data_IF_479104646857
#
_entry.id   IF_479104646857
#
_cell.length_a   1.000
_cell.length_b   1.000
_cell.length_c   1.000
_cell.angle_alpha   90.00
_cell.angle_beta   90.00
_cell.angle_gamma   90.00
#
_symmetry.space_group_name_H-M   'P 1'
#
loop_
_entity.id
_entity.type
_entity.pdbx_description
1 polymer ?
#
# COMPACT_ATOMS: atom_id res chain seq x y z
N UNK A 1 -20.71 12.75 -20.90
CA UNK A 1 -20.21 12.18 -19.44
C UNK A 1 -19.11 13.09 -19.01
N UNK A 2 -20.01 14.10 -18.49
CA UNK A 2 -19.06 15.70 -18.27
C UNK A 2 -18.84 15.80 -16.57
N UNK A 3 -19.72 15.34 -16.08
CA UNK A 3 -19.62 14.99 -14.23
C UNK A 3 -18.19 14.28 -13.62
N UNK A 4 -18.02 13.12 -14.57
CA UNK A 4 -17.03 12.37 -14.53
C UNK A 4 -15.77 12.72 -15.07
N UNK A 5 -15.49 13.76 -15.66
CA UNK A 5 -14.63 14.13 -16.54
C UNK A 5 -13.61 15.14 -15.01
N UNK A 6 -15.22 16.63 -14.75
CA UNK A 6 -14.21 17.16 -13.71
C UNK A 6 -14.19 16.47 -12.79
N UNK A 7 -14.94 15.62 -12.19
CA UNK A 7 -14.49 14.40 -11.17
C UNK A 7 -13.00 14.32 -11.24
N UNK A 8 -12.59 13.45 -12.25
CA UNK A 8 -11.20 12.76 -12.36
C UNK A 8 -10.46 13.94 -12.22
N UNK A 9 -10.46 15.08 -13.31
CA UNK A 9 -9.49 16.16 -12.76
C UNK A 9 -9.46 16.94 -11.15
N UNK A 10 -10.40 16.73 -10.58
CA UNK A 10 -10.19 17.40 -9.32
C UNK A 10 -9.43 16.05 -8.65
N UNK A 11 -10.07 14.68 -8.55
CA UNK A 11 -9.31 14.00 -7.78
C UNK A 11 -7.75 13.73 -8.14
N UNK A 12 -7.20 13.92 -9.45
CA UNK A 12 -6.21 14.01 -10.19
C UNK A 12 -5.26 15.74 -9.23
N UNK A 13 -5.52 16.54 -9.49
CA UNK A 13 -5.37 18.02 -8.61
C UNK A 13 -5.37 17.45 -7.06
N UNK A 14 -5.83 17.06 -6.29
CA UNK A 14 -5.89 16.75 -5.08
C UNK A 14 -4.95 15.84 -4.85
N UNK A 15 -4.85 14.50 -5.59
CA UNK A 15 -3.83 13.16 -5.39
C UNK A 15 -2.44 14.12 -5.24
N UNK A 16 -1.80 15.18 -6.40
CA UNK A 16 -0.66 15.85 -6.55
C UNK A 16 -0.01 16.62 -5.70
N UNK A 17 -1.48 17.55 -5.04
CA UNK A 17 -1.18 18.33 -3.53
C UNK A 17 -0.87 17.71 -2.73
N UNK A 18 -1.90 16.31 -2.57
CA UNK A 18 -1.04 15.08 -1.17
C UNK A 18 0.64 15.32 -1.49
N UNK A 19 0.96 14.70 -2.53
CA UNK A 19 2.07 14.27 -3.05
C UNK A 19 3.39 15.42 -2.53
N UNK A 20 2.83 16.69 -3.31
CA UNK A 20 3.76 17.61 -3.29
C UNK A 20 4.03 17.75 -1.31
N UNK A 21 2.88 18.08 -0.81
CA UNK A 21 2.96 17.79 1.01
C UNK A 21 3.93 16.88 1.47
N UNK A 22 3.64 15.94 1.26
CA UNK A 22 4.39 15.05 1.75
C UNK A 22 6.13 14.87 1.13
N UNK A 23 6.50 15.03 0.09
CA UNK A 23 7.60 14.40 -0.66
C UNK A 23 7.99 16.25 -0.52
N UNK A 24 8.01 17.31 -0.69
CA UNK A 24 8.75 18.34 -0.11
C UNK A 24 8.82 19.37 -1.95
N UNK A 25 8.04 18.27 -2.99
CA UNK A 25 8.51 18.96 -4.20
C UNK A 25 7.24 19.78 -4.81
N UNK A 26 7.28 20.14 -6.14
CA UNK A 26 6.44 21.49 -6.46
C UNK A 26 5.39 20.35 -7.14
N UNK A 27 4.38 21.02 -7.13
CA UNK A 27 3.21 20.23 -7.82
C UNK A 27 3.63 19.74 -9.24
N UNK A 28 4.33 20.40 -10.26
CA UNK A 28 4.99 20.77 -11.07
C UNK A 28 5.58 19.38 -11.68
N UNK A 29 6.56 18.99 -10.86
CA UNK A 29 7.53 17.80 -10.88
C UNK A 29 6.51 16.84 -10.24
N UNK A 30 6.08 16.85 -9.35
CA UNK A 30 5.00 15.73 -9.28
C UNK A 30 3.64 15.11 -10.22
N UNK A 31 3.55 16.06 -10.68
CA UNK A 31 2.37 16.13 -12.35
C UNK A 31 3.17 15.24 -12.95
N UNK A 32 4.73 16.02 -13.46
CA UNK A 32 5.46 15.13 -14.19
C UNK A 32 5.56 13.62 -13.82
N UNK A 33 6.49 13.42 -12.89
CA UNK A 33 6.37 12.29 -12.21
C UNK A 33 5.26 11.41 -12.03
N UNK A 34 4.10 11.51 -12.34
CA UNK A 34 3.00 10.85 -12.05
C UNK A 34 2.41 10.16 -13.46
N UNK A 35 2.32 11.21 -14.40
CA UNK A 35 2.38 11.30 -15.96
C UNK A 35 2.73 10.09 -16.64
N UNK A 36 3.72 9.51 -15.78
CA UNK A 36 4.26 8.42 -16.05
C UNK A 36 4.84 7.17 -15.13
N UNK A 37 4.72 5.75 -14.70
CA UNK A 37 5.47 5.13 -14.02
C UNK A 37 6.44 5.01 -13.16
N UNK A 38 7.16 5.85 -12.42
CA UNK A 38 8.09 5.92 -12.10
C UNK A 38 8.32 4.66 -10.85
N UNK A 39 9.34 4.04 -11.36
CA UNK A 39 9.62 2.90 -10.16
C UNK A 39 10.95 3.45 -9.23
N UNK A 40 10.74 3.52 -8.13
CA UNK A 40 12.25 3.72 -6.93
C UNK A 40 12.22 2.69 -6.05
N UNK A 41 13.89 2.50 -6.25
CA UNK A 41 14.17 1.51 -4.87
C UNK A 41 13.72 2.01 -3.52
N UNK A 42 14.16 1.23 -2.48
CA UNK A 42 13.81 2.00 -1.17
C UNK A 42 14.78 3.25 -1.05
N UNK A 43 16.03 3.20 -1.25
CA UNK A 43 16.90 4.35 -1.27
C UNK A 43 16.32 5.63 -1.74
N UNK A 44 15.65 5.37 -2.94
CA UNK A 44 15.51 6.51 -4.24
C UNK A 44 13.86 7.17 -3.41
N UNK A 45 13.69 6.14 -2.78
CA UNK A 45 12.28 6.47 -2.11
C UNK A 45 12.10 7.10 -1.26
N UNK A 46 13.22 7.26 -0.26
CA UNK A 46 13.54 8.09 1.02
C UNK A 46 14.20 8.94 0.27
N UNK A 47 15.17 9.09 -0.91
CA UNK A 47 15.61 10.40 -0.86
C UNK A 47 14.59 11.28 -1.57
N UNK A 48 13.58 10.60 -2.12
CA UNK A 48 12.37 11.14 -2.97
C UNK A 48 11.48 12.14 -2.01
N UNK A 49 11.39 11.63 -0.18
CA UNK A 49 10.74 12.14 0.21
C UNK A 49 9.40 11.11 0.52
N UNK A 50 9.34 9.98 0.04
CA UNK A 50 8.28 8.88 -0.03
C UNK A 50 8.07 8.16 1.48
N UNK A 51 9.41 7.82 2.01
CA UNK A 51 9.28 6.70 3.17
C UNK A 51 10.63 7.77 4.17
N UNK A 52 10.67 7.55 5.12
CA UNK A 52 11.41 7.88 6.44
C UNK A 52 12.74 6.92 6.60
N UNK A 53 12.48 5.29 6.24
CA UNK A 53 13.45 4.51 7.19
C UNK A 53 13.16 3.48 6.21
N UNK A 54 14.23 2.71 5.98
CA UNK A 54 14.26 1.08 5.40
C UNK A 54 14.09 0.11 6.54
N UNK A 55 13.21 -0.40 6.97
CA UNK A 55 13.32 -1.76 8.20
C UNK A 55 14.21 -2.95 7.15
N UNK A 56 15.13 -3.17 7.77
CA UNK A 56 16.15 -4.46 8.20
C UNK A 56 15.38 -5.63 8.95
N UNK A 57 15.57 -6.67 8.85
CA UNK A 57 14.41 -7.89 9.89
C UNK A 57 15.64 -7.87 11.18
N UNK A 58 16.79 -7.33 11.59
CA UNK A 58 17.23 -6.98 12.93
C UNK A 58 16.76 -5.69 13.01
N UNK A 59 16.33 -4.97 13.01
CA UNK A 59 15.66 -3.79 13.45
C UNK A 59 14.64 -4.26 14.47
N UNK A 60 14.42 -3.20 15.55
CA UNK A 60 13.57 -3.75 16.70
C UNK A 60 12.01 -3.16 16.44
N UNK A 61 11.83 -2.39 15.44
CA UNK A 61 10.74 -2.18 14.63
C UNK A 61 10.42 -3.32 13.92
N UNK A 62 11.14 -4.39 13.71
CA UNK A 62 10.22 -5.48 12.61
C UNK A 62 10.06 -6.62 13.51
N UNK A 63 8.53 -5.91 13.74
CA UNK A 63 7.57 -7.22 14.02
C UNK A 63 7.21 -8.27 13.12
N UNK A 64 7.83 -9.86 12.90
CA UNK A 64 7.55 -10.71 12.73
C UNK A 64 6.36 -11.30 12.71
N UNK A 65 5.37 -10.78 11.79
CA UNK A 65 3.96 -11.02 11.39
C UNK A 65 4.03 -12.56 11.75
N UNK A 66 3.62 -13.58 12.09
CA UNK A 66 3.95 -15.25 12.26
C UNK A 66 2.53 -15.60 11.93
N UNK A 67 2.37 -15.54 10.51
CA UNK A 67 1.43 -16.03 9.95
C UNK A 67 1.01 -17.22 10.08
N UNK A 68 2.04 -18.07 10.53
CA UNK A 68 1.32 -19.50 10.71
C UNK A 68 0.58 -19.72 11.81
N UNK A 69 1.06 -18.66 13.19
CA UNK A 69 0.32 -18.60 14.35
C UNK A 69 -0.98 -18.25 13.94
N UNK A 70 -1.22 -17.03 13.41
CA UNK A 70 -2.38 -16.02 13.13
C UNK A 70 -3.39 -17.48 12.78
N UNK A 71 -2.82 -18.38 11.63
CA UNK A 71 -3.52 -19.38 10.83
C UNK A 71 -3.64 -20.09 11.56
N UNK A 72 -3.02 -20.72 12.19
CA UNK A 72 -3.77 -21.86 13.63
C UNK A 72 -4.57 -21.26 14.54
N UNK A 73 -4.05 -20.30 14.85
CA UNK A 73 -5.42 -19.49 15.84
C UNK A 73 -6.48 -19.55 15.49
N UNK A 74 -6.64 -18.87 14.00
CA UNK A 74 -7.71 -18.51 13.32
C UNK A 74 -8.90 -20.16 12.98
N UNK A 75 -7.87 -21.15 12.68
CA UNK A 75 -8.36 -22.22 12.37
C UNK A 75 -8.66 -22.82 13.43
N UNK A 76 -8.05 -22.49 14.60
CA UNK A 76 -8.82 -23.22 16.40
C UNK A 76 -9.77 -22.59 16.66
N UNK A 77 -10.34 -21.31 15.99
CA UNK A 77 -11.21 -20.84 16.47
C UNK A 77 -12.31 -21.13 15.71
N UNK A 78 -12.09 -21.43 14.04
CA UNK A 78 -13.07 -22.02 13.23
C UNK A 78 -13.43 -23.49 13.67
N UNK A 79 -12.75 -24.36 14.30
CA UNK A 79 -12.88 -25.76 14.90
C UNK A 79 -14.05 -25.28 16.07
N UNK A 80 -13.90 -24.38 16.86
CA UNK A 80 -14.52 -24.16 18.54
C UNK A 80 -16.02 -23.20 17.69
N UNK A 81 -16.12 -22.26 16.48
CA UNK A 81 -17.62 -22.32 16.00
C UNK A 81 -17.78 -23.42 15.37
N UNK A 82 -18.87 -24.40 15.78
CA UNK A 82 -19.22 -25.49 15.03
C UNK A 82 -19.61 -25.21 13.25
N UNK A 83 -19.46 -25.68 12.61
CA UNK A 83 -19.68 -25.77 11.03
C UNK A 83 -20.28 -24.71 10.29
N UNK A 84 -20.18 -23.97 9.35
CA UNK A 84 -20.49 -23.45 8.41
C UNK A 84 -20.06 -23.20 7.30
N UNK A 85 -20.41 -23.11 6.01
CA UNK A 85 -20.09 -23.20 4.74
C UNK A 85 -18.87 -23.43 4.34
N UNK A 86 -17.91 -24.26 3.78
CA UNK A 86 -16.14 -24.19 3.08
C UNK A 86 -16.60 -23.04 1.73
N UNK A 87 -15.47 -22.16 2.08
CA UNK A 87 -15.14 -21.84 0.93
C UNK A 87 -13.67 -22.04 0.48
N UNK A 88 -14.39 -22.61 -1.09
CA UNK A 88 -13.49 -23.67 -2.05
C UNK A 88 -11.74 -23.38 -2.15
N UNK A 89 -10.72 -23.95 -2.32
CA UNK A 89 -9.75 -23.51 -2.33
C UNK A 89 -8.91 -22.92 -4.07
N UNK A 90 -8.73 -21.85 -3.78
CA UNK A 90 -8.42 -20.64 -4.72
C UNK A 90 -7.14 -21.22 -5.01
N UNK A 91 -6.52 -22.13 -5.58
CA UNK A 91 -5.47 -22.78 -6.00
C UNK A 91 -4.59 -21.85 -7.02
N UNK A 92 -3.65 -21.08 -6.88
CA UNK A 92 -2.79 -20.46 -8.13
C UNK A 92 -1.54 -21.66 -8.12
N UNK A 93 -1.24 -22.30 -9.22
CA UNK A 93 -0.32 -22.90 -9.90
C UNK A 93 1.06 -22.37 -10.13
#
# INVERSE_FOLDING_TARGET
>A
MWIKAKELDANSEYYIELLAKGTGKTKEEIKKDVERPKYLQAQEAIDYGLADKIISSMDPAYEKRNYDEMLAQAKSMRRAAGAGPQAAPSGFR
#
